data_IF_815973247657
#
_entry.id   IF_815973247657
#
_cell.length_a   1.000
_cell.length_b   1.000
_cell.length_c   1.000
_cell.angle_alpha   90.00
_cell.angle_beta   90.00
_cell.angle_gamma   90.00
#
_symmetry.space_group_name_H-M   'P 1'
#
loop_
_entity.id
_entity.type
_entity.pdbx_description
1 polymer ?
#
# COMPACT_ATOMS: atom_id res chain seq x y z
N UNK A 1 -3.93 -21.58 29.60
CA UNK A 1 -3.61 -22.16 28.55
C UNK A 1 -5.05 -21.71 27.46
N UNK A 2 -5.93 -22.10 27.64
CA UNK A 2 -7.15 -21.74 26.62
C UNK A 2 -7.29 -20.64 26.45
N UNK A 3 -7.26 -19.39 27.45
CA UNK A 3 -7.63 -18.16 26.86
C UNK A 3 -6.61 -17.33 26.06
N UNK A 4 -5.83 -17.85 26.16
CA UNK A 4 -4.66 -17.35 25.90
C UNK A 4 -4.11 -17.57 23.99
N UNK A 5 -4.49 -18.81 23.33
CA UNK A 5 -4.83 -19.35 22.26
C UNK A 5 -6.16 -18.20 21.69
N UNK A 6 -7.32 -18.04 22.62
CA UNK A 6 -8.32 -17.07 21.92
C UNK A 6 -7.59 -15.65 21.52
N UNK A 7 -7.01 -15.04 22.09
CA UNK A 7 -6.51 -14.23 22.34
C UNK A 7 -5.36 -13.53 20.47
N UNK A 8 -4.71 -15.17 20.77
CA UNK A 8 -4.35 -15.16 19.60
C UNK A 8 -4.53 -15.20 18.08
N UNK A 9 -5.84 -15.90 17.85
CA UNK A 9 -6.45 -15.79 16.85
C UNK A 9 -7.28 -14.34 16.59
N UNK A 10 -7.79 -13.70 17.67
CA UNK A 10 -8.49 -12.50 17.85
C UNK A 10 -7.29 -11.43 16.84
N UNK A 11 -6.20 -11.63 17.08
CA UNK A 11 -4.44 -10.33 16.45
C UNK A 11 -4.58 -11.13 15.16
N UNK A 12 -4.40 -12.50 14.89
CA UNK A 12 -4.39 -12.84 13.36
C UNK A 12 -5.61 -12.44 12.61
N UNK A 13 -7.11 -12.44 13.10
CA UNK A 13 -8.21 -11.90 12.56
C UNK A 13 -7.78 -10.13 12.15
N UNK A 14 -7.46 -9.71 12.94
CA UNK A 14 -7.20 -8.28 12.81
C UNK A 14 -6.20 -7.70 11.86
N UNK A 15 -5.08 -8.42 11.29
CA UNK A 15 -4.17 -8.60 10.53
C UNK A 15 -5.15 -8.20 8.98
N UNK A 16 -5.34 -9.54 9.10
CA UNK A 16 -6.69 -9.57 7.58
C UNK A 16 -8.15 -8.88 7.17
N UNK A 17 -8.31 -8.48 8.04
CA UNK A 17 -9.18 -7.06 8.47
C UNK A 17 -9.18 -6.15 8.09
N UNK A 18 -7.58 -5.37 8.46
CA UNK A 18 -7.08 -4.98 7.69
C UNK A 18 -7.11 -4.17 6.36
N UNK A 19 -6.91 -5.57 5.25
CA UNK A 19 -6.90 -5.57 4.25
C UNK A 19 -8.55 -5.57 3.32
N UNK A 20 -9.48 -5.70 4.21
CA UNK A 20 -10.95 -6.29 4.46
C UNK A 20 -11.76 -5.11 4.76
N UNK A 21 -11.50 -4.24 5.70
CA UNK A 21 -12.80 -3.43 6.37
C UNK A 21 -12.57 -1.95 5.38
N UNK A 22 -11.64 -1.87 4.18
CA UNK A 22 -11.74 -0.29 3.10
C UNK A 22 -12.84 -1.00 2.16
N UNK A 23 -13.20 -2.45 2.11
CA UNK A 23 -14.24 -2.41 0.92
C UNK A 23 -16.08 -2.74 1.48
N UNK A 24 -16.08 -1.97 3.09
CA UNK A 24 -17.63 -2.35 3.80
C UNK A 24 -17.94 -1.59 4.31
N UNK A 25 -17.83 -0.14 3.76
CA UNK A 25 -18.83 1.01 3.64
C UNK A 25 -19.47 1.79 2.48
N UNK A 26 -20.23 0.83 1.86
CA UNK A 26 -20.48 1.55 0.54
C UNK A 26 -22.31 0.47 0.43
N UNK A 27 -22.87 0.72 0.84
CA UNK A 27 -24.00 -0.15 0.37
C UNK A 27 -25.67 0.18 1.41
N UNK A 28 -26.33 0.99 0.71
CA UNK A 28 -27.93 1.29 1.44
C UNK A 28 -27.94 2.17 -0.33
N UNK A 29 -28.95 1.14 -0.93
CA UNK A 29 -29.67 -0.09 -1.75
C UNK A 29 -31.04 0.79 -2.39
N UNK A 30 -31.31 -0.28 -3.72
CA UNK A 30 -32.55 0.00 -4.42
C UNK A 30 -32.51 -1.46 -5.57
N UNK A 31 -33.63 -2.10 -5.37
CA UNK A 31 -33.63 -3.45 -6.08
C UNK A 31 -34.29 -2.87 -7.86
N UNK A 32 -33.70 -4.35 -8.28
CA UNK A 32 -34.12 -4.14 -10.12
C UNK A 32 -33.75 -5.15 -10.81
N UNK A 33 -34.03 -6.12 -9.77
CA UNK A 33 -33.49 -7.74 -11.21
C UNK A 33 -34.47 -7.66 -12.52
N UNK A 34 -33.19 -8.41 -13.23
CA UNK A 34 -34.01 -8.96 -14.53
C UNK A 34 -32.96 -9.06 -15.16
N UNK A 35 -32.93 -10.81 -15.75
CA UNK A 35 -32.01 -11.40 -16.14
C UNK A 35 -31.88 -11.65 -18.08
N UNK A 36 -30.95 -11.98 -18.82
CA UNK A 36 -30.56 -12.00 -20.54
C UNK A 36 -31.71 -12.23 -21.51
N UNK A 37 -31.92 -10.96 -22.19
CA UNK A 37 -31.98 -11.74 -23.92
C UNK A 37 -30.73 -11.28 -24.70
N UNK A 38 -30.38 -12.16 -25.87
CA UNK A 38 -29.92 -11.90 -26.86
C UNK A 38 -30.00 -11.34 -28.46
N UNK A 39 -28.95 -10.38 -28.80
CA UNK A 39 -28.98 -10.69 -30.13
C UNK A 39 -29.48 -9.65 -30.81
N UNK A 40 -29.07 -9.01 -32.03
CA UNK A 40 -29.30 -8.50 -33.26
C UNK A 40 -29.97 -7.22 -33.70
N UNK A 41 -29.57 -6.45 -34.53
CA UNK A 41 -29.63 -5.65 -35.39
C UNK A 41 -31.32 -4.55 -36.37
N UNK A 42 -31.45 -3.88 -36.24
CA UNK A 42 -32.49 -3.31 -36.61
C UNK A 42 -32.31 -1.67 -37.32
N UNK A 43 -32.41 -0.76 -38.08
CA UNK A 43 -32.23 0.43 -38.76
C UNK A 43 -33.22 1.10 -37.95
N UNK A 44 -32.56 2.65 -37.97
CA UNK A 44 -33.34 3.75 -38.62
C UNK A 44 -34.63 4.64 -38.45
N UNK A 45 -34.89 5.77 -38.65
CA UNK A 45 -35.90 6.46 -38.01
C UNK A 45 -35.45 7.33 -36.51
N UNK A 46 -35.82 8.61 -36.43
CA UNK A 46 -36.75 9.64 -37.15
C UNK A 46 -38.01 9.67 -37.08
N UNK A 47 -38.89 10.56 -36.42
CA UNK A 47 -38.16 12.28 -36.54
C UNK A 47 -38.97 13.02 -35.03
N UNK A 48 -38.79 14.17 -35.39
CA UNK A 48 -39.52 15.47 -34.59
C UNK A 48 -39.99 15.53 -33.27
N UNK A 49 -39.90 16.75 -32.21
CA UNK A 49 -40.23 16.82 -31.23
C UNK A 49 -41.69 17.06 -30.86
N UNK A 50 -41.96 17.80 -29.57
CA UNK A 50 -42.59 18.88 -28.95
C UNK A 50 -43.29 18.76 -27.39
N UNK A 51 -43.09 20.27 -26.43
CA UNK A 51 -43.99 19.89 -25.50
C UNK A 51 -43.05 20.06 -24.60
N UNK A 52 -43.12 20.97 -23.09
CA UNK A 52 -44.63 21.64 -22.69
C UNK A 52 -45.61 21.26 -21.97
N UNK A 53 -45.63 21.56 -20.90
CA UNK A 53 -45.28 22.41 -19.46
C UNK A 53 -45.85 22.64 -18.02
N UNK A 54 -44.95 23.10 -17.49
CA UNK A 54 -45.40 23.24 -15.83
C UNK A 54 -46.97 22.98 -15.12
N UNK A 55 -46.73 22.52 -13.75
CA UNK A 55 -48.20 23.05 -12.85
C UNK A 55 -47.38 23.96 -11.93
N UNK A 56 -47.79 24.63 -10.82
CA UNK A 56 -47.19 25.69 -10.11
C UNK A 56 -48.04 26.01 -9.10
N UNK A 57 -47.20 26.63 -7.81
CA UNK A 57 -48.75 26.50 -6.71
C UNK A 57 -49.44 25.33 -6.14
N UNK A 58 -49.16 25.63 -4.64
CA UNK A 58 -49.53 27.23 -4.05
C UNK A 58 -49.29 27.42 -2.34
N UNK A 59 -49.36 28.57 -1.59
CA UNK A 59 -48.52 28.58 -0.52
C UNK A 59 -49.47 29.28 0.44
N UNK A 60 -49.70 29.39 1.97
CA UNK A 60 -49.90 30.64 2.87
C UNK A 60 -50.52 30.19 4.18
N UNK A 61 -49.87 30.35 5.34
CA UNK A 61 -50.64 31.25 6.85
C UNK A 61 -51.75 29.72 7.11
N UNK A 62 -51.51 30.44 8.53
CA UNK A 62 -51.35 30.95 9.52
C UNK A 62 -50.63 29.91 10.42
N UNK A 63 -50.48 30.31 11.54
CA UNK A 63 -50.50 30.89 12.93
C UNK A 63 -49.85 31.28 14.47
N UNK A 64 -50.83 31.21 15.14
CA UNK A 64 -50.76 31.68 17.04
C UNK A 64 -51.39 31.82 17.27
N UNK A 65 -51.76 32.06 19.04
CA UNK A 65 -50.15 32.21 20.16
C UNK A 65 -50.58 31.84 21.33
N UNK A 66 -49.59 32.16 22.43
CA UNK A 66 -49.36 31.89 23.41
C UNK A 66 -49.35 31.19 24.66
N UNK A 67 -48.92 31.39 25.89
CA UNK A 67 -49.05 30.95 27.40
C UNK A 67 -48.72 31.58 28.45
N UNK A 68 -48.80 31.04 29.59
CA UNK A 68 -48.75 31.89 31.06
C UNK A 68 -47.33 31.33 31.72
N UNK A 69 -46.46 31.53 32.15
CA UNK A 69 -45.29 31.60 33.27
C UNK A 69 -46.12 31.79 35.42
N UNK A 70 -45.27 30.67 35.42
CA UNK A 70 -44.72 30.58 37.22
C UNK A 70 -43.61 30.53 37.60
N UNK A 71 -43.08 30.76 38.75
CA UNK A 71 -41.96 30.56 39.60
C UNK A 71 -41.47 31.54 40.76
N UNK A 72 -40.71 30.88 41.37
CA UNK A 72 -39.90 31.54 42.43
C UNK A 72 -38.50 30.45 42.90
N UNK A 73 -37.28 30.99 43.48
CA UNK A 73 -36.59 31.91 44.33
C UNK A 73 -36.89 31.23 45.21
N UNK A 74 -35.96 31.20 46.37
CA UNK A 74 -34.60 31.05 46.32
C UNK A 74 -33.62 30.37 45.98
N UNK A 75 -32.06 30.21 46.62
CA UNK A 75 -31.14 31.16 47.15
C UNK A 75 -29.92 30.96 46.80
N UNK A 76 -28.84 31.20 47.58
CA UNK A 76 -27.36 31.17 46.91
C UNK A 76 -26.37 30.34 47.95
N UNK A 77 -25.62 30.01 47.79
CA UNK A 77 -24.12 30.17 48.52
C UNK A 77 -22.99 29.87 47.75
N UNK A 78 -21.77 30.18 47.45
CA UNK A 78 -20.84 30.70 46.54
C UNK A 78 -19.08 29.95 47.35
N UNK A 79 -18.34 28.69 46.71
CA UNK A 79 -17.44 28.49 47.17
C UNK A 79 -16.72 28.14 45.82
N UNK A 80 -15.42 28.79 45.17
CA UNK A 80 -15.10 29.18 43.94
C UNK A 80 -13.69 27.63 43.77
N UNK A 81 -13.34 27.47 42.34
CA UNK A 81 -12.03 27.41 42.08
C UNK A 81 -11.48 26.46 42.62
N UNK A 82 -10.96 25.07 41.93
CA UNK A 82 -9.78 24.73 41.25
C UNK A 82 -9.92 24.02 39.81
N UNK A 83 -9.28 24.36 38.15
CA UNK A 83 -9.87 24.22 37.32
C UNK A 83 -8.54 22.53 37.44
N UNK A 84 -9.22 21.79 37.30
CA UNK A 84 -8.41 20.24 37.20
C UNK A 84 -8.13 20.10 35.57
N UNK A 85 -7.07 20.92 34.95
CA UNK A 85 -6.71 21.26 33.65
C UNK A 85 -6.12 19.53 33.64
N UNK A 86 -6.80 18.17 33.11
CA UNK A 86 -6.30 16.68 32.38
C UNK A 86 -5.49 16.98 31.28
N UNK A 87 -3.96 16.68 31.37
CA UNK A 87 -3.42 16.30 30.37
C UNK A 87 -3.25 15.56 29.67
N UNK A 88 -4.09 15.89 28.20
CA UNK A 88 -4.58 14.88 27.38
C UNK A 88 -2.73 14.50 26.32
N UNK A 89 -2.14 14.93 26.73
CA UNK A 89 -0.72 14.86 26.15
C UNK A 89 -0.42 12.85 26.97
N UNK A 90 -0.49 12.90 27.64
CA UNK A 90 0.31 11.84 28.28
C UNK A 90 0.01 10.67 27.65
N UNK A 91 -1.30 10.51 26.67
CA UNK A 91 -1.44 8.95 25.76
C UNK A 91 -1.10 8.60 24.55
N UNK A 92 -1.08 10.04 23.82
CA UNK A 92 0.04 10.21 22.94
C UNK A 92 1.21 9.93 23.13
N UNK A 93 1.76 10.60 23.45
CA UNK A 93 3.19 10.48 24.11
C UNK A 93 3.80 8.95 24.07
N UNK A 94 2.93 8.21 25.19
CA UNK A 94 3.19 6.75 25.70
C UNK A 94 2.83 5.86 24.51
N UNK A 95 2.40 6.36 23.38
CA UNK A 95 1.78 5.81 21.98
C UNK A 95 3.56 5.65 20.77
N UNK A 96 3.99 7.04 21.09
CA UNK A 96 4.95 7.47 20.61
C UNK A 96 6.20 6.71 20.65
N UNK A 97 6.61 7.05 21.92
CA UNK A 97 7.32 6.26 22.60
C UNK A 97 7.44 4.81 22.65
N UNK A 98 6.03 4.06 22.79
CA UNK A 98 6.09 2.49 22.47
C UNK A 98 6.50 2.19 20.71
N UNK A 99 6.05 2.89 19.87
CA UNK A 99 6.15 2.59 18.44
C UNK A 99 8.52 2.72 18.51
N UNK A 100 8.43 3.65 18.81
CA UNK A 100 9.92 4.24 19.26
C UNK A 100 10.88 2.82 19.88
N UNK A 101 10.83 2.11 20.22
CA UNK A 101 11.34 0.95 21.23
C UNK A 101 12.22 0.32 20.25
N UNK A 102 13.62 -0.23 20.51
CA UNK A 102 14.31 -1.00 19.42
C UNK A 102 13.52 -2.58 19.17
N UNK A 103 13.29 -3.27 18.56
CA UNK A 103 12.92 -4.43 17.89
C UNK A 103 13.64 -5.58 18.89
N UNK A 104 12.41 -6.47 19.55
CA UNK A 104 12.59 -7.27 20.51
C UNK A 104 13.20 -8.49 19.91
N UNK A 105 14.46 -9.18 20.09
CA UNK A 105 15.17 -10.02 19.06
C UNK A 105 14.61 -11.36 19.45
N UNK A 106 14.71 -12.10 18.40
CA UNK A 106 13.56 -13.56 18.51
C UNK A 106 14.22 -14.62 17.70
N UNK A 107 14.59 -16.11 18.93
CA UNK A 107 14.67 -17.10 18.60
C UNK A 107 13.99 -17.92 17.18
N UNK A 108 12.80 -16.94 17.17
CA UNK A 108 12.02 -17.58 16.17
C UNK A 108 11.37 -16.33 14.84
N UNK A 109 12.52 -15.59 15.02
CA UNK A 109 12.47 -14.14 14.07
C UNK A 109 12.28 -14.19 12.46
N UNK A 110 12.85 -16.11 11.94
CA UNK A 110 12.63 -16.40 10.82
C UNK A 110 11.29 -16.93 10.06
N UNK A 111 10.21 -17.71 11.39
CA UNK A 111 8.61 -18.04 10.73
C UNK A 111 7.69 -16.64 11.80
N UNK A 112 8.26 -15.43 11.64
CA UNK A 112 7.25 -14.70 11.56
C UNK A 112 6.99 -14.43 10.46
N UNK A 113 5.86 -12.89 10.50
CA UNK A 113 5.35 -12.40 8.92
C UNK A 113 6.30 -11.56 8.84
N UNK A 114 6.74 -12.41 7.56
CA UNK A 114 7.36 -11.61 6.49
C UNK A 114 6.84 -10.84 5.16
N UNK A 115 7.29 -9.22 4.68
CA UNK A 115 6.53 -9.20 3.64
C UNK A 115 7.23 -8.34 2.49
N UNK A 116 8.87 -7.67 2.70
CA UNK A 116 9.70 -7.45 1.85
C UNK A 116 10.77 -7.63 1.90
N UNK A 117 11.67 -8.22 0.81
CA UNK A 117 12.96 -8.92 0.88
C UNK A 117 13.61 -7.81 -0.38
N UNK A 118 15.13 -7.65 -0.39
CA UNK A 118 16.30 -7.36 -1.20
C UNK A 118 17.85 -8.06 -0.93
N UNK A 119 18.33 -7.60 -2.56
CA UNK A 119 19.56 -8.16 -1.85
C UNK A 119 20.78 -6.86 -1.45
N UNK A 120 21.41 -7.02 -0.48
CA UNK A 120 22.61 -6.13 -0.27
C UNK A 120 23.59 -6.79 -0.84
N UNK A 121 23.95 -6.50 -2.05
CA UNK A 121 24.92 -6.94 -3.07
C UNK A 121 25.11 -8.39 -3.36
N UNK A 122 26.07 -9.21 -2.08
CA UNK A 122 25.79 -10.70 -2.52
C UNK A 122 24.72 -11.23 -1.21
N UNK A 123 24.43 -10.64 0.12
CA UNK A 123 23.61 -10.63 1.23
C UNK A 123 22.13 -10.69 0.88
N UNK A 124 21.67 -11.56 1.30
CA UNK A 124 19.97 -11.34 1.55
C UNK A 124 19.40 -10.23 2.64
N UNK A 125 18.43 -9.67 2.67
CA UNK A 125 18.12 -9.07 3.44
C UNK A 125 16.42 -8.87 3.47
N UNK A 126 15.78 -9.20 4.65
CA UNK A 126 14.34 -9.43 5.01
C UNK A 126 13.52 -8.31 5.71
N UNK A 127 12.50 -7.86 5.61
CA UNK A 127 11.59 -7.08 6.72
C UNK A 127 10.35 -7.77 6.70
N UNK A 128 9.82 -7.62 8.22
CA UNK A 128 8.38 -8.25 8.74
C UNK A 128 7.89 -7.24 9.62
N UNK A 129 6.60 -7.96 10.46
CA UNK A 129 6.00 -7.51 11.46
C UNK A 129 7.32 -7.08 12.85
N UNK A 130 6.52 -6.40 13.81
CA UNK A 130 7.29 -5.90 14.87
C UNK A 130 8.65 -5.41 14.77
N UNK A 131 9.05 -4.76 13.88
CA UNK A 131 10.56 -4.58 13.55
C UNK A 131 11.46 -5.21 13.16
N UNK A 132 10.98 -6.61 12.76
CA UNK A 132 11.59 -8.08 12.63
C UNK A 132 12.48 -7.52 11.18
N UNK A 133 14.09 -7.12 10.94
CA UNK A 133 14.86 -7.02 9.77
C UNK A 133 15.65 -8.41 10.11
N UNK A 134 15.74 -8.96 8.91
CA UNK A 134 16.57 -10.11 8.89
C UNK A 134 17.94 -10.29 7.86
N UNK A 135 18.93 -10.80 8.35
CA UNK A 135 19.89 -10.40 6.97
C UNK A 135 20.47 -11.93 6.71
N UNK A 136 21.06 -12.62 5.10
CA UNK A 136 21.99 -13.82 5.57
C UNK A 136 22.86 -13.76 4.40
N UNK A 137 24.27 -14.08 4.86
CA UNK A 137 25.21 -14.15 4.15
C UNK A 137 25.65 -15.20 3.54
N UNK A 138 24.76 -16.46 3.43
CA UNK A 138 24.90 -17.79 3.23
C UNK A 138 23.59 -18.05 2.07
N UNK A 139 23.62 -17.10 1.40
CA UNK A 139 22.06 -17.58 0.62
C UNK A 139 20.47 -18.04 1.24
N UNK A 140 20.53 -17.61 2.51
CA UNK A 140 18.95 -18.26 3.30
C UNK A 140 19.31 -19.11 3.85
N UNK A 141 20.48 -19.69 4.33
CA UNK A 141 20.60 -21.34 5.14
C UNK A 141 20.40 -20.69 6.63
N UNK A 142 21.28 -19.51 6.94
CA UNK A 142 21.27 -19.32 8.39
C UNK A 142 20.93 -17.32 8.35
N UNK A 143 19.96 -17.09 9.51
CA UNK A 143 19.65 -15.98 9.10
C UNK A 143 19.86 -15.14 10.55
N UNK A 144 20.32 -13.89 10.99
CA UNK A 144 20.52 -13.07 11.39
C UNK A 144 19.65 -12.18 11.95
N UNK A 145 19.42 -11.70 13.18
CA UNK A 145 17.96 -10.62 13.50
C UNK A 145 18.96 -9.41 13.81
N UNK A 146 18.86 -8.19 12.75
CA UNK A 146 19.60 -6.97 12.65
C UNK A 146 18.86 -6.46 14.24
N UNK A 147 19.77 -5.59 14.64
CA UNK A 147 19.48 -4.52 15.93
C UNK A 147 18.49 -2.70 15.06
N UNK A 148 17.70 -2.73 14.99
CA UNK A 148 16.71 -1.88 14.73
C UNK A 148 16.23 -0.57 15.85
N UNK A 149 16.03 0.61 15.70
CA UNK A 149 15.55 1.58 16.52
C UNK A 149 13.90 1.58 16.91
N UNK A 150 12.83 0.74 16.14
CA UNK A 150 11.60 0.67 16.07
C UNK A 150 11.24 -0.56 16.14
N UNK A 151 9.70 -0.65 17.00
CA UNK A 151 9.14 -2.08 16.71
C UNK A 151 7.79 -1.92 16.02
N UNK A 152 7.85 -1.36 14.97
CA UNK A 152 6.85 -1.26 13.87
C UNK A 152 6.95 -2.64 12.89
N UNK A 153 5.84 -2.71 11.94
CA UNK A 153 5.78 -3.81 10.67
C UNK A 153 6.59 -2.92 10.08
N UNK A 154 7.26 -3.17 8.77
CA UNK A 154 8.10 -2.97 7.88
C UNK A 154 7.78 -3.76 6.49
N UNK A 155 7.21 -2.96 5.48
CA UNK A 155 6.50 -3.35 4.55
C UNK A 155 7.44 -3.72 3.71
N UNK A 156 8.81 -2.92 2.83
CA UNK A 156 9.25 -2.82 1.90
C UNK A 156 11.11 -2.51 2.03
N UNK A 157 11.86 -3.19 1.64
CA UNK A 157 13.14 -3.27 1.72
C UNK A 157 14.11 -2.88 0.35
N UNK A 158 15.23 -2.05 -0.01
CA UNK A 158 15.88 -1.75 -1.20
C UNK A 158 17.16 -1.33 -0.30
N UNK A 159 17.78 -1.89 -1.86
CA UNK A 159 19.48 -1.50 -1.24
C UNK A 159 20.17 -1.19 -2.74
N UNK A 160 20.96 0.39 -3.17
CA UNK A 160 21.33 0.78 -4.15
C UNK A 160 22.75 0.07 -4.11
N UNK A 161 23.50 -0.41 -3.37
CA UNK A 161 24.69 -0.84 -3.17
C UNK A 161 25.26 -2.39 -2.47
N UNK A 162 26.23 -2.69 -1.82
CA UNK A 162 26.20 -3.76 -0.83
C UNK A 162 25.91 -3.82 0.63
N UNK A 163 25.69 -2.21 0.57
CA UNK A 163 26.01 -1.65 2.22
C UNK A 163 24.87 -0.45 2.41
N UNK A 164 24.57 0.41 1.54
CA UNK A 164 23.27 1.71 1.60
C UNK A 164 22.04 0.95 1.08
N UNK A 165 21.67 1.15 2.15
CA UNK A 165 19.51 0.60 1.92
C UNK A 165 18.83 1.45 2.48
N UNK A 166 17.43 1.23 2.04
CA UNK A 166 16.09 1.89 3.30
C UNK A 166 15.32 0.82 3.37
N UNK A 167 14.93 0.35 4.08
CA UNK A 167 13.54 0.00 4.30
C UNK A 167 12.22 1.13 5.04
N UNK A 168 11.22 0.64 4.64
CA UNK A 168 9.78 1.54 5.17
C UNK A 168 9.14 0.66 5.92
N UNK A 169 7.49 1.34 6.43
CA UNK A 169 6.88 0.58 7.04
C UNK A 169 5.27 1.54 7.61
N UNK A 170 4.60 0.87 8.53
CA UNK A 170 3.78 1.51 9.45
C UNK A 170 4.39 2.88 10.17
N UNK A 171 3.09 3.65 10.38
CA UNK A 171 3.73 4.67 11.06
C UNK A 171 4.63 5.83 10.81
N UNK A 172 4.32 5.76 9.11
CA UNK A 172 5.45 6.34 8.03
C UNK A 172 7.05 6.56 8.51
N UNK A 173 7.39 4.97 8.89
CA UNK A 173 8.83 4.61 9.13
C UNK A 173 9.93 4.37 8.18
N UNK A 174 10.12 5.55 8.19
CA UNK A 174 11.64 5.31 7.69
C UNK A 174 12.89 4.95 7.94
N UNK A 175 13.64 3.64 7.54
CA UNK A 175 14.95 3.29 8.28
C UNK A 175 16.47 3.18 6.64
N UNK A 176 17.63 3.62 7.46
CA UNK A 176 17.89 3.66 6.98
C UNK A 176 19.41 2.63 6.96
N UNK A 177 20.58 2.02 6.61
CA UNK A 177 21.61 1.21 6.94
C UNK A 177 22.75 1.71 5.75
N UNK A 178 23.71 1.59 6.05
CA UNK A 178 25.42 1.93 5.36
C UNK A 178 26.23 0.56 5.79
N UNK A 179 25.49 -0.28 6.24
CA UNK A 179 26.54 -1.83 6.59
C UNK A 179 26.26 -3.21 6.06
N UNK A 180 25.04 -2.93 5.35
CA UNK A 180 24.32 -4.29 4.39
C UNK A 180 23.13 -4.34 4.81
N UNK A 181 22.41 -3.64 6.03
CA UNK A 181 21.22 -3.56 6.99
C UNK A 181 21.82 -4.54 7.97
N UNK A 182 23.11 -4.63 8.81
CA UNK A 182 23.39 -5.11 9.95
C UNK A 182 22.81 -4.13 11.15
N UNK A 183 23.17 -3.11 11.30
CA UNK A 183 22.38 -2.04 11.79
C UNK A 183 21.36 -0.81 11.07
N UNK A 184 20.56 -0.40 11.66
CA UNK A 184 19.29 0.36 10.94
C UNK A 184 19.49 1.61 12.04
N UNK A 185 18.87 3.01 11.33
CA UNK A 185 18.82 4.52 12.14
C UNK A 185 17.62 4.93 11.45
N UNK A 186 16.55 5.49 12.51
CA UNK A 186 15.44 5.77 11.88
C UNK A 186 15.49 7.03 11.04
N UNK A 187 14.83 7.78 9.80
CA UNK A 187 15.30 8.91 9.02
C UNK A 187 14.54 9.93 9.44
N UNK A 188 13.07 8.60 9.02
CA UNK A 188 11.83 9.80 9.31
C UNK A 188 11.11 9.02 9.83
N UNK A 189 9.59 9.35 10.42
CA UNK A 189 8.34 9.18 11.15
C UNK A 189 6.59 9.97 10.38
N UNK A 190 5.69 9.20 10.89
CA UNK A 190 4.74 9.76 9.82
C UNK A 190 4.94 11.26 10.78
N UNK A 191 5.07 11.62 12.17
CA UNK A 191 4.88 13.24 12.15
C UNK A 191 5.35 13.83 11.29
N UNK A 192 6.82 13.73 11.06
CA UNK A 192 7.43 14.28 10.57
C UNK A 192 7.22 14.52 8.72
N UNK A 193 6.42 13.31 8.79
CA UNK A 193 5.67 13.42 7.10
C UNK A 193 4.36 13.80 6.69
N UNK A 194 3.79 14.07 7.94
CA UNK A 194 2.51 15.15 8.41
C UNK A 194 2.95 16.69 8.06
N UNK A 195 4.16 17.13 9.29
CA UNK A 195 4.25 18.10 9.14
C UNK A 195 5.15 18.59 7.72
N UNK A 196 6.08 17.85 6.97
CA UNK A 196 6.35 18.12 5.83
C UNK A 196 4.94 18.28 4.53
N UNK A 197 4.13 17.38 4.91
CA UNK A 197 2.59 18.16 3.91
C UNK A 197 2.16 19.14 3.81
N UNK A 198 2.35 19.23 5.12
CA UNK A 198 1.78 20.61 5.59
C UNK A 198 2.34 21.71 5.17
N UNK A 199 3.90 21.82 5.69
CA UNK A 199 4.87 22.79 5.33
C UNK A 199 4.61 22.96 3.85
N UNK A 200 4.04 22.20 2.92
CA UNK A 200 4.18 22.56 1.40
C UNK A 200 3.11 22.66 1.05
N UNK A 201 1.47 22.09 1.50
CA UNK A 201 0.12 22.57 1.01
C UNK A 201 0.11 24.04 1.55
N UNK A 202 1.01 24.63 2.58
CA UNK A 202 0.80 26.10 2.78
C UNK A 202 1.10 27.08 2.18
N UNK A 203 2.25 26.13 0.90
CA UNK A 203 3.13 27.13 0.08
C UNK A 203 2.18 27.19 -1.62
N UNK A 204 1.63 25.91 -1.79
CA UNK A 204 0.87 26.09 -2.84
C UNK A 204 -0.57 26.76 -3.02
N UNK A 205 -0.88 27.10 -1.60
CA UNK A 205 -2.02 28.07 -1.96
C UNK A 205 -3.20 27.05 -2.59
N UNK A 206 -3.37 25.58 -2.69
CA UNK A 206 -4.23 24.89 -2.63
C UNK A 206 -4.99 24.47 -1.32
N UNK A 207 -6.57 24.51 -1.37
CA UNK A 207 -7.52 24.16 -0.21
C UNK A 207 -7.37 23.13 0.47
N UNK A 208 -7.38 22.36 -1.18
CA UNK A 208 -7.78 20.72 -0.82
C UNK A 208 -6.70 20.47 -0.33
N UNK A 209 -5.55 20.33 -0.95
CA UNK A 209 -4.04 20.02 -0.10
C UNK A 209 -3.86 20.60 1.40
N UNK A 210 -4.27 21.84 1.26
CA UNK A 210 -3.85 22.09 2.52
C UNK A 210 -4.88 21.61 3.57
N UNK A 211 -6.34 20.94 3.53
CA UNK A 211 -7.49 20.57 4.50
C UNK A 211 -6.70 19.20 4.95
N UNK A 212 -6.40 18.41 3.51
CA UNK A 212 -5.84 16.86 3.54
C UNK A 212 -4.43 17.11 4.70
N UNK A 213 -3.77 18.18 4.31
CA UNK A 213 -2.42 17.83 5.38
C UNK A 213 -2.72 18.16 6.81
N UNK A 214 -3.61 18.99 6.85
CA UNK A 214 -4.21 19.42 7.85
C UNK A 214 -5.01 18.14 9.01
N UNK A 215 -5.81 17.46 7.92
CA UNK A 215 -6.23 15.87 8.50
C UNK A 215 -4.90 14.90 9.07
N UNK A 216 -3.68 15.11 7.96
CA UNK A 216 -2.86 14.43 8.19
C UNK A 216 -1.91 14.35 8.77
N UNK A 217 -1.81 15.77 9.73
CA UNK A 217 -1.39 16.33 11.01
C UNK A 217 -2.44 15.44 12.26
N UNK A 218 -3.64 15.82 11.85
CA UNK A 218 -4.47 15.38 12.79
C UNK A 218 -4.75 13.88 13.26
N UNK A 219 -4.63 13.25 12.18
CA UNK A 219 -4.32 11.66 12.06
C UNK A 219 -2.95 11.09 13.38
N UNK A 220 -2.22 11.67 13.25
CA UNK A 220 -1.17 11.20 13.20
C UNK A 220 -0.22 10.10 12.68
N UNK A 221 1.26 9.71 13.46
CA UNK A 221 2.06 8.57 12.47
C UNK A 221 1.32 7.38 12.47
N UNK A 222 0.13 6.75 12.18
CA UNK A 222 -0.51 5.92 11.53
C UNK A 222 -0.28 5.40 10.44
N UNK A 223 -0.36 6.33 9.31
CA UNK A 223 -0.24 5.30 7.94
C UNK A 223 1.08 4.75 7.56
N UNK A 224 0.89 3.67 6.67
CA UNK A 224 2.07 3.40 6.34
C UNK A 224 2.63 3.57 4.96
N UNK A 225 3.93 3.19 4.64
CA UNK A 225 4.49 3.54 3.09
C UNK A 225 4.70 2.14 3.11
N UNK A 226 3.96 1.76 1.82
CA UNK A 226 3.72 0.49 1.10
C UNK A 226 5.11 -0.20 0.16
N UNK A 227 5.33 0.86 -0.62
CA UNK A 227 6.72 0.53 -1.39
C UNK A 227 7.95 1.56 -1.26
N UNK A 228 8.87 1.20 -1.71
CA UNK A 228 10.40 2.24 -1.63
C UNK A 228 10.66 1.55 -2.96
N UNK A 229 11.13 2.48 -3.87
CA UNK A 229 11.34 2.74 -5.33
C UNK A 229 13.00 3.10 -5.33
N UNK A 230 13.49 2.86 -5.64
CA UNK A 230 14.88 3.43 -5.96
C UNK A 230 15.06 3.84 -7.92
N UNK A 231 15.36 5.22 -7.56
CA UNK A 231 15.69 6.06 -8.79
C UNK A 231 16.93 6.03 -9.66
N UNK A 232 17.48 6.05 -8.52
CA UNK A 232 19.17 6.00 -8.53
C UNK A 232 19.73 5.52 -7.12
N UNK A 233 21.11 5.76 -7.11
CA UNK A 233 21.69 5.63 -5.89
C UNK A 233 21.45 6.79 -5.20
N UNK A 234 21.00 7.63 -5.72
CA UNK A 234 20.95 9.10 -4.51
C UNK A 234 19.21 9.22 -4.76
N UNK A 235 18.72 8.72 -5.80
CA UNK A 235 16.87 9.24 -6.00
C UNK A 235 16.30 8.55 -5.26
N UNK A 236 15.49 8.61 -4.74
CA UNK A 236 14.16 7.51 -4.38
C UNK A 236 12.75 7.76 -4.53
N UNK A 237 12.48 7.13 -4.23
CA UNK A 237 10.84 7.46 -4.09
C UNK A 237 10.00 6.13 -3.16
N UNK A 238 9.48 6.72 -2.02
CA UNK A 238 8.75 6.26 -1.04
C UNK A 238 6.77 6.27 -1.32
N UNK A 239 5.89 5.55 -1.44
CA UNK A 239 4.82 5.80 -1.89
C UNK A 239 3.90 4.52 -0.45
N UNK A 240 2.83 4.70 -0.72
CA UNK A 240 2.03 4.42 1.22
C UNK A 240 0.78 4.53 0.84
N UNK A 241 -0.68 4.50 1.70
CA UNK A 241 -1.81 4.75 2.32
C UNK A 241 -2.11 5.63 2.15
N UNK A 242 -3.35 6.29 2.00
CA UNK A 242 -3.75 7.39 1.38
C UNK A 242 -3.19 8.17 0.39
N UNK A 243 -2.66 7.92 -0.36
CA UNK A 243 -1.86 9.00 -1.75
C UNK A 243 -0.63 9.22 -1.09
N UNK A 244 -0.10 9.24 0.02
CA UNK A 244 1.54 9.17 0.69
C UNK A 244 2.25 8.89 -1.11
N UNK A 245 3.13 9.86 -0.85
CA UNK A 245 4.16 9.58 -1.63
C UNK A 245 5.28 10.98 -1.48
N UNK A 246 6.27 10.18 -1.12
CA UNK A 246 7.93 11.13 -0.63
C UNK A 246 8.94 10.88 -1.45
N UNK A 247 9.74 12.00 -1.82
CA UNK A 247 11.04 11.43 -2.81
C UNK A 247 12.26 11.89 -1.89
N UNK A 248 13.26 11.41 -1.80
CA UNK A 248 14.99 11.56 -1.59
C UNK A 248 15.58 12.42 -2.54
N UNK A 249 16.50 12.63 -2.54
CA UNK A 249 17.20 13.75 -3.46
C UNK A 249 19.10 13.28 -3.22
N UNK A 250 19.18 12.70 -2.15
CA UNK A 250 20.18 12.23 -1.53
C UNK A 250 20.81 11.39 -0.74
N UNK A 251 19.78 10.37 -0.85
CA UNK A 251 20.33 8.55 -0.62
C UNK A 251 19.66 8.34 0.48
N UNK A 252 18.38 8.89 0.48
CA UNK A 252 17.85 8.65 1.93
C UNK A 252 18.07 9.64 2.74
N UNK A 253 18.50 10.81 2.71
CA UNK A 253 19.15 11.27 3.78
C UNK A 253 18.03 12.19 4.57
N UNK A 254 17.58 13.02 3.36
CA UNK A 254 16.52 14.15 3.51
C UNK A 254 15.22 13.95 2.96
N UNK A 255 14.02 14.04 2.77
CA UNK A 255 12.71 13.51 2.24
C UNK A 255 11.51 14.89 2.25
N UNK A 256 10.80 14.47 1.07
CA UNK A 256 10.05 15.65 0.33
C UNK A 256 8.83 15.49 0.02
N UNK A 257 7.80 16.00 0.45
CA UNK A 257 6.53 15.96 -0.34
C UNK A 257 6.43 15.36 -1.71
N UNK A 258 5.71 14.57 -2.41
CA UNK A 258 5.62 14.18 -4.26
C UNK A 258 4.50 14.27 -4.19
N UNK A 259 3.40 14.17 -3.39
CA UNK A 259 2.10 14.42 -3.46
C UNK A 259 0.97 15.52 -4.69
N UNK A 260 2.02 16.13 -4.54
CA UNK A 260 1.43 17.76 -5.51
C UNK A 260 1.50 17.08 -7.08
N UNK A 261 3.13 16.20 -7.20
CA UNK A 261 3.17 15.61 -8.42
C UNK A 261 2.19 14.80 -8.94
N UNK A 262 1.38 13.83 -8.05
CA UNK A 262 0.56 12.96 -8.74
C UNK A 262 -0.81 13.27 -8.20
N UNK A 263 -2.02 13.43 -9.72
CA UNK A 263 -3.38 13.76 -9.55
C UNK A 263 -3.77 12.24 -8.82
N UNK A 264 -4.54 12.39 -7.53
CA UNK A 264 -4.58 11.55 -7.04
C UNK A 264 -6.33 11.91 -5.39
N UNK A 265 -7.02 12.88 -6.39
CA UNK A 265 -7.70 13.83 -5.57
C UNK A 265 -8.76 12.94 -4.46
N UNK A 266 -8.73 11.49 -4.67
CA UNK A 266 -9.51 10.21 -3.87
C UNK A 266 -8.62 10.14 -3.03
N UNK A 267 -7.33 10.51 -2.66
CA UNK A 267 -6.39 10.01 -1.93
C UNK A 267 -6.40 8.50 -1.72
N UNK A 268 -6.37 7.79 -2.82
CA UNK A 268 -5.94 6.14 -2.84
C UNK A 268 -4.96 5.88 -2.71
N UNK A 269 -4.53 4.95 -2.07
CA UNK A 269 -3.35 4.12 -1.40
C UNK A 269 -2.43 3.21 -2.83
N UNK A 270 -1.03 3.80 -2.61
CA UNK A 270 -0.46 3.41 -3.62
C UNK A 270 0.47 2.38 -3.24
N UNK A 271 0.61 1.38 -3.71
CA UNK A 271 0.60 -0.09 -3.45
C UNK A 271 2.07 -0.69 -3.87
N UNK A 272 2.38 0.03 -5.32
CA UNK A 272 3.86 -0.70 -6.06
C UNK A 272 4.12 0.66 -6.81
N UNK A 273 5.55 0.79 -7.02
CA UNK A 273 5.92 1.12 -7.85
C UNK A 273 7.49 0.85 -8.08
N UNK A 274 7.49 1.07 -9.78
CA UNK A 274 8.82 0.75 -10.51
C UNK A 274 9.43 1.38 -11.89
N UNK A 275 10.94 1.29 -11.48
CA UNK A 275 11.56 2.23 -12.35
C UNK A 275 12.23 1.50 -13.74
N UNK A 276 12.56 2.12 -14.67
CA UNK A 276 13.70 2.05 -15.85
C UNK A 276 13.98 3.03 -16.58
N UNK A 277 15.03 3.24 -16.51
CA UNK A 277 15.86 4.68 -16.81
C UNK A 277 14.87 6.07 -16.27
N UNK A 278 14.32 7.01 -17.53
CA UNK A 278 13.39 8.11 -16.96
C UNK A 278 12.22 7.60 -16.70
N UNK A 279 11.18 6.44 -16.48
CA UNK A 279 10.03 5.78 -16.60
C UNK A 279 10.40 4.89 -15.23
N UNK A 280 8.94 5.96 -14.63
CA UNK A 280 8.12 5.26 -13.16
C UNK A 280 6.55 5.16 -13.20
N UNK A 281 6.51 3.87 -13.45
CA UNK A 281 5.20 3.27 -13.24
C UNK A 281 4.67 2.80 -11.68
N UNK A 282 3.58 3.36 -11.09
CA UNK A 282 3.01 3.39 -10.49
C UNK A 282 1.55 2.91 -10.34
N UNK A 283 1.47 1.64 -9.35
CA UNK A 283 -0.08 0.86 -9.01
C UNK A 283 -0.83 1.32 -7.55
N UNK A 284 -1.92 1.30 -7.78
CA UNK A 284 -2.57 1.36 -6.24
C UNK A 284 -4.16 0.96 -6.47
N UNK A 285 -4.79 1.28 -5.73
CA UNK A 285 -6.25 0.92 -5.08
C UNK A 285 -7.11 1.15 -6.22
N UNK A 286 -8.16 0.09 -6.56
CA UNK A 286 -9.62 1.20 -7.51
C UNK A 286 -9.28 1.15 -8.71
N UNK A 287 -8.13 0.72 -9.44
CA UNK A 287 -7.72 0.78 -10.92
C UNK A 287 -6.57 1.98 -11.17
N UNK A 288 -6.39 2.43 -9.98
CA UNK A 288 -5.38 3.30 -9.75
C UNK A 288 -3.89 2.91 -10.56
N UNK A 289 -3.48 3.46 -12.02
CA UNK A 289 -2.01 3.66 -11.67
C UNK A 289 -1.86 4.95 -12.71
N UNK A 290 -0.14 4.88 -12.31
CA UNK A 290 0.24 6.17 -13.02
C UNK A 290 1.55 6.23 -13.32
N UNK A 291 1.89 6.87 -14.54
CA UNK A 291 3.68 7.05 -15.38
C UNK A 291 3.96 8.48 -15.03
N UNK A 292 5.23 8.15 -14.62
CA UNK A 292 6.47 9.58 -15.34
C UNK A 292 6.73 9.15 -16.39
N UNK A 293 7.70 9.91 -17.02
CA UNK A 293 8.88 9.88 -18.25
C UNK A 293 9.46 10.93 -18.10
N UNK A 294 9.79 11.24 -16.85
CA UNK A 294 11.12 12.49 -16.68
C UNK A 294 11.14 12.52 -15.44
N UNK A 295 11.86 11.16 -14.89
CA UNK A 295 12.35 10.69 -13.81
C UNK A 295 11.64 11.53 -12.46
N UNK A 296 10.11 11.51 -12.46
CA UNK A 296 9.30 11.59 -11.44
C UNK A 296 9.53 13.24 -11.26
N UNK A 297 9.58 14.20 -12.36
CA UNK A 297 9.35 15.71 -11.88
C UNK A 297 7.75 15.68 -11.96
N UNK A 298 6.95 14.72 -12.91
CA UNK A 298 5.35 14.74 -12.99
C UNK A 298 4.93 13.44 -13.12
N UNK A 299 3.52 13.01 -13.04
CA UNK A 299 3.07 12.15 -13.15
C UNK A 299 1.42 12.67 -13.82
N UNK A 300 1.52 11.54 -14.72
CA UNK A 300 0.10 11.57 -15.54
C UNK A 300 -0.73 9.85 -14.84
N UNK A 301 -2.06 10.51 -15.06
CA UNK A 301 -2.80 8.45 -14.76
C UNK A 301 -3.22 7.95 -15.81
N UNK A 302 -3.05 6.46 -15.56
CA UNK A 302 -3.12 5.89 -16.85
C UNK A 302 -4.35 5.26 -16.51
N UNK A 303 -5.34 5.17 -18.05
CA UNK A 303 -6.70 4.76 -17.99
C UNK A 303 -6.41 3.12 -18.33
N UNK A 304 -6.78 2.57 -17.31
CA UNK A 304 -6.81 1.08 -17.48
C UNK A 304 -8.56 0.38 -16.86
N UNK A 305 -8.90 -0.41 -18.01
CA UNK A 305 -10.07 -0.66 -17.50
C UNK A 305 -10.28 -1.81 -16.73
N UNK A 306 -9.83 -1.59 -15.12
CA UNK A 306 -9.70 -1.91 -14.40
C UNK A 306 -10.39 -1.38 -13.10
N UNK A 307 -11.09 -1.67 -12.35
CA UNK A 307 -12.05 -0.91 -10.90
C UNK A 307 -11.49 -1.68 -9.21
N UNK A 308 -10.75 -2.86 -9.92
CA UNK A 308 -10.17 -3.66 -8.21
C UNK A 308 -8.57 -2.95 -8.05
N UNK A 309 -8.02 -3.66 -6.94
CA UNK A 309 -6.23 -3.17 -6.23
C UNK A 309 -5.43 -3.61 -7.34
N UNK A 310 -4.67 -3.35 -7.72
CA UNK A 310 -3.32 -3.91 -7.90
C UNK A 310 -2.34 -3.70 -6.72
N UNK A 311 -1.56 -4.59 -6.48
CA UNK A 311 -0.79 -5.48 -5.47
C UNK A 311 0.73 -5.29 -5.80
N UNK A 312 0.97 -5.65 -6.97
CA UNK A 312 2.56 -5.38 -8.23
C UNK A 312 2.25 -4.97 -8.77
N UNK A 313 3.10 -4.04 -9.66
CA UNK A 313 3.55 -3.54 -10.86
C UNK A 313 5.26 -4.00 -11.72
N UNK A 314 5.04 -4.46 -12.81
CA UNK A 314 6.78 -4.31 -13.44
C UNK A 314 6.91 -3.67 -14.51
N UNK A 315 7.80 -3.66 -14.86
CA UNK A 315 8.27 -2.94 -16.34
C UNK A 315 9.14 -4.17 -16.88
N UNK A 316 9.03 -4.80 -17.86
CA UNK A 316 9.73 -5.79 -18.28
C UNK A 316 11.39 -5.29 -19.42
N UNK A 317 12.32 -6.02 -19.39
CA UNK A 317 13.30 -5.78 -20.73
C UNK A 317 12.71 -4.89 -21.62
N UNK A 318 11.39 -4.94 -22.68
CA UNK A 318 10.86 -4.73 -23.46
C UNK A 318 10.16 -3.76 -23.63
N UNK A 319 10.44 -2.72 -22.46
CA UNK A 319 9.70 -2.03 -22.40
C UNK A 319 8.02 -2.16 -22.03
N UNK A 320 7.40 -3.19 -21.80
CA UNK A 320 6.20 -3.57 -21.34
C UNK A 320 5.68 -3.32 -20.29
N UNK A 321 4.31 -2.82 -19.77
CA UNK A 321 3.95 -2.89 -18.82
C UNK A 321 2.98 -3.70 -18.17
N UNK A 322 3.13 -4.37 -16.69
CA UNK A 322 2.61 -5.20 -15.88
C UNK A 322 1.67 -4.69 -14.66
N UNK A 323 0.38 -4.64 -14.33
CA UNK A 323 -0.08 -4.36 -13.69
C UNK A 323 -0.79 -5.55 -12.97
N UNK A 324 -0.32 -6.11 -12.14
CA UNK A 324 -1.19 -7.65 -11.07
C UNK A 324 -1.49 -7.08 -9.59
N UNK A 325 -3.02 -7.26 -9.64
CA UNK A 325 -3.57 -7.90 -8.05
C UNK A 325 -5.08 -8.79 -7.89
N UNK A 326 -5.89 -8.19 -7.24
CA UNK A 326 -6.97 -8.68 -6.91
C UNK A 326 -8.11 -9.89 -7.74
N UNK A 327 -8.00 -10.45 -6.63
CA UNK A 327 -8.77 -11.75 -7.64
C UNK A 327 -8.21 -12.26 -8.56
N UNK A 328 -7.19 -12.28 -9.08
CA UNK A 328 -6.25 -12.81 -10.19
C UNK A 328 -5.76 -11.96 -11.32
N UNK A 329 -6.33 -10.55 -11.03
CA UNK A 329 -6.59 -10.19 -12.59
C UNK A 329 -4.90 -9.32 -12.79
N UNK A 330 -4.96 -9.50 -14.06
CA UNK A 330 -3.40 -9.01 -14.50
C UNK A 330 -3.28 -8.68 -16.03
N UNK A 331 -2.46 -7.39 -16.24
CA UNK A 331 -3.06 -6.52 -17.29
C UNK A 331 -1.39 -5.91 -17.85
N UNK A 332 -1.84 -5.83 -19.01
CA UNK A 332 -0.49 -6.13 -20.01
C UNK A 332 -1.15 -4.97 -20.47
N UNK A 333 0.09 -3.60 -21.35
CA UNK A 333 0.04 -2.64 -22.20
C UNK A 333 1.60 -2.98 -22.76
N UNK A 334 1.75 -2.96 -24.04
CA UNK A 334 3.31 -2.87 -24.60
C UNK A 334 3.02 -1.51 -25.85
N UNK A 335 2.37 -0.33 -25.42
CA UNK A 335 2.06 1.00 -26.07
C UNK A 335 2.47 2.07 -25.18
N UNK A 336 3.56 1.77 -23.89
CA UNK A 336 3.63 2.49 -22.77
C UNK A 336 2.41 3.39 -22.15
N UNK A 337 1.52 2.12 -21.83
CA UNK A 337 0.27 2.55 -21.09
C UNK A 337 -0.80 3.00 -22.12
N UNK A 338 -0.90 3.49 -23.16
CA UNK A 338 -1.95 3.36 -23.67
C UNK A 338 -3.41 2.74 -24.08
N UNK A 339 -2.64 1.65 -24.34
CA UNK A 339 -4.16 0.56 -23.89
C UNK A 339 -3.78 -0.80 -23.38
N UNK A 340 -4.29 -1.23 -22.62
CA UNK A 340 -4.28 -2.37 -22.08
C UNK A 340 -5.14 -3.96 -22.18
N UNK A 341 -4.48 -4.52 -21.69
CA UNK A 341 -5.29 -6.64 -22.72
C UNK A 341 -4.90 -7.10 -20.68
N UNK A 342 -6.11 -7.87 -20.70
CA UNK A 342 -6.34 -8.64 -19.39
C UNK A 342 -5.41 -9.74 -20.05
N UNK A 343 -4.34 -10.49 -19.21
CA UNK A 343 -3.66 -11.68 -19.74
C UNK A 343 -4.75 -12.80 -18.79
N UNK A 344 -4.39 -14.05 -19.38
CA UNK A 344 -5.61 -14.96 -18.85
C UNK A 344 -4.58 -15.67 -18.09
N UNK A 345 -5.41 -15.97 -16.88
CA UNK A 345 -4.78 -16.41 -15.36
C UNK A 345 -5.91 -17.50 -15.42
N UNK A 346 -5.29 -18.97 -15.13
CA UNK A 346 -5.86 -20.18 -14.37
C UNK A 346 -6.40 -20.16 -12.92
N UNK A 347 -6.15 -19.04 -12.07
CA UNK A 347 -6.28 -18.87 -10.77
C UNK A 347 -7.01 -17.40 -10.60
N UNK A 348 -8.16 -17.51 -10.31
CA UNK A 348 -8.98 -16.28 -10.09
C UNK A 348 -8.74 -15.40 -8.50
N UNK A 349 -7.77 -16.02 -8.16
CA UNK A 349 -7.05 -15.51 -6.41
C UNK A 349 -6.08 -14.19 -6.57
N UNK A 350 -6.45 -13.34 -5.97
CA UNK A 350 -5.10 -11.96 -5.80
C UNK A 350 -3.73 -12.18 -5.94
N UNK A 351 -3.43 -12.00 -7.11
CA UNK A 351 -2.19 -11.89 -7.09
C UNK A 351 -1.27 -10.86 -6.17
N UNK A 352 -0.29 -11.44 -4.95
CA UNK A 352 0.31 -10.63 -4.24
C UNK A 352 1.68 -10.16 -4.12
N UNK A 353 2.35 -10.83 -5.04
CA UNK A 353 3.30 -10.63 -5.48
C UNK A 353 4.06 -10.73 -6.77
N UNK A 354 5.39 -10.38 -7.54
CA UNK A 354 6.04 -10.62 -8.45
C UNK A 354 7.77 -10.17 -8.78
N UNK A 355 8.22 -10.79 -9.39
CA UNK A 355 10.14 -11.09 -9.16
C UNK A 355 10.51 -11.33 -10.62
N UNK A 356 11.37 -10.79 -11.30
CA UNK A 356 11.85 -11.12 -12.45
C UNK A 356 12.94 -12.09 -11.92
N UNK A 357 13.23 -13.03 -12.80
CA UNK A 357 14.06 -14.32 -12.71
C UNK A 357 15.75 -13.33 -13.62
N UNK A 358 16.30 -14.00 -13.50
CA UNK A 358 17.91 -13.74 -14.37
C UNK A 358 17.66 -13.71 -16.01
N UNK A 359 16.81 -14.77 -16.53
CA UNK A 359 16.45 -14.82 -17.89
C UNK A 359 15.31 -13.44 -18.23
N UNK A 360 14.70 -12.53 -17.37
CA UNK A 360 13.88 -11.33 -17.80
C UNK A 360 12.83 -11.76 -17.40
N UNK A 361 12.28 -13.34 -17.22
CA UNK A 361 10.71 -14.02 -17.01
C UNK A 361 10.65 -13.51 -15.72
N UNK A 362 9.24 -12.99 -15.87
CA UNK A 362 8.40 -12.71 -14.49
C UNK A 362 7.80 -13.83 -13.65
N UNK A 363 7.99 -14.36 -12.28
CA UNK A 363 7.19 -15.08 -11.23
C UNK A 363 6.20 -14.19 -10.78
N UNK A 364 4.90 -14.90 -10.58
CA UNK A 364 4.40 -13.95 -9.83
C UNK A 364 3.88 -14.88 -8.23
N UNK A 365 3.34 -14.47 -7.45
CA UNK A 365 2.78 -15.30 -6.27
C UNK A 365 1.52 -14.82 -6.21
N UNK A 366 0.09 -15.66 -5.79
CA UNK A 366 -0.90 -15.43 -5.51
C UNK A 366 -1.23 -15.83 -3.59
N UNK A 367 -2.18 -15.09 -3.17
CA UNK A 367 -2.60 -15.07 -2.12
C UNK A 367 -2.61 -16.72 -1.98
N UNK A 368 -3.31 -17.52 -2.58
CA UNK A 368 -3.75 -18.93 -1.98
C UNK A 368 -2.05 -20.15 -2.31
N UNK A 369 -0.86 -18.91 -2.10
CA UNK A 369 0.69 -20.26 -2.41
C UNK A 369 0.93 -20.61 -3.94
N UNK A 370 -0.03 -20.59 -4.62
CA UNK A 370 0.61 -20.62 -6.02
C UNK A 370 1.54 -20.05 -6.83
N UNK A 371 2.63 -20.25 -7.18
CA UNK A 371 3.52 -19.62 -8.30
C UNK A 371 3.25 -19.50 -9.58
N UNK A 372 3.01 -18.31 -10.13
CA UNK A 372 2.78 -18.31 -11.87
C UNK A 372 3.78 -17.82 -12.52
N UNK A 373 4.14 -18.33 -13.78
CA UNK A 373 5.09 -17.94 -14.39
C UNK A 373 4.53 -16.95 -15.87
N UNK A 374 4.85 -16.45 -16.34
CA UNK A 374 4.09 -15.29 -17.91
C UNK A 374 4.85 -16.08 -18.54
N UNK A 375 4.42 -16.33 -20.11
CA UNK A 375 4.39 -17.18 -21.08
C UNK A 375 3.63 -16.40 -22.40
N UNK A 376 4.23 -15.52 -22.95
CA UNK A 376 3.47 -15.22 -23.95
C UNK A 376 2.74 -14.28 -23.44
N UNK A 377 1.66 -14.37 -23.56
CA UNK A 377 0.45 -13.51 -23.29
C UNK A 377 -0.36 -14.67 -22.02
N UNK A 378 -0.45 -15.48 -21.50
CA UNK A 378 -0.31 -16.24 -20.08
C UNK A 378 0.07 -16.17 -18.91
N UNK A 379 -0.43 -16.13 -17.91
CA UNK A 379 -0.22 -16.59 -16.67
C UNK A 379 -0.11 -18.36 -16.93
N UNK A 380 0.85 -18.88 -16.17
CA UNK A 380 0.58 -20.44 -16.18
C UNK A 380 1.17 -20.95 -15.09
N UNK A 381 0.93 -21.84 -14.02
CA UNK A 381 1.38 -22.05 -13.15
C UNK A 381 2.99 -23.11 -13.11
N UNK A 382 3.62 -22.34 -11.89
CA UNK A 382 5.09 -22.64 -12.34
C UNK A 382 5.27 -23.95 -11.26
N UNK A 383 6.04 -25.21 -11.76
CA UNK A 383 6.33 -26.30 -11.03
C UNK A 383 6.57 -26.36 -9.26
N UNK A 384 6.01 -26.48 -8.25
CA UNK A 384 6.61 -26.04 -6.89
C UNK A 384 5.75 -26.92 -5.91
N UNK A 385 6.24 -26.82 -4.71
CA UNK A 385 5.46 -27.93 -3.90
C UNK A 385 4.19 -26.63 -3.41
N UNK A 386 3.52 -27.25 -2.70
CA UNK A 386 2.03 -26.31 -2.14
C UNK A 386 3.09 -25.01 -1.09
N UNK A 387 2.76 -23.68 -1.34
CA UNK A 387 3.27 -22.98 -0.39
C UNK A 387 1.95 -22.47 0.02
N UNK A 388 2.34 -22.05 1.56
CA UNK A 388 1.21 -21.14 2.59
C UNK A 388 1.05 -19.82 2.04
N UNK A 389 0.09 -19.07 2.34
CA UNK A 389 -0.18 -17.69 1.64
C UNK A 389 1.35 -16.75 1.32
N UNK A 390 1.47 -16.12 0.46
CA UNK A 390 2.86 -15.25 0.11
C UNK A 390 2.45 -13.86 -0.24
N UNK A 391 3.15 -13.16 0.94
CA UNK A 391 2.96 -11.95 0.62
C UNK A 391 3.99 -10.86 0.04
N UNK A 392 5.50 -11.90 -0.79
CA UNK A 392 6.36 -11.65 -1.40
C UNK A 392 7.82 -12.31 -1.70
N UNK A 393 8.09 -11.80 -2.84
CA UNK A 393 9.16 -13.08 -3.26
C UNK A 393 10.16 -12.11 -3.92
N UNK A 394 11.38 -12.77 -3.71
CA UNK A 394 12.76 -12.19 -4.26
C UNK A 394 13.50 -13.44 -4.97
N UNK A 395 14.10 -12.94 -6.16
CA UNK A 395 14.64 -14.24 -6.75
C UNK A 395 16.35 -14.31 -6.79
N UNK A 396 16.80 -15.48 -6.38
CA UNK A 396 17.96 -15.36 -5.95
C UNK A 396 19.11 -15.51 -6.80
N UNK A 397 20.49 -15.06 -6.53
CA UNK A 397 21.62 -14.97 -7.41
C UNK A 397 21.80 -16.50 -8.28
N UNK A 398 21.01 -17.39 -7.52
CA UNK A 398 21.39 -18.89 -8.32
C UNK A 398 20.34 -19.71 -8.78
N UNK A 399 19.16 -18.54 -9.06
CA UNK A 399 17.96 -19.38 -10.04
C UNK A 399 17.07 -19.41 -9.49
N UNK A 400 17.04 -19.59 -7.22
CA UNK A 400 16.38 -20.36 -6.50
C UNK A 400 15.26 -18.60 -6.09
N UNK A 401 14.25 -18.72 -5.42
CA UNK A 401 13.14 -18.10 -5.13
C UNK A 401 13.13 -17.97 -3.32
N UNK A 402 13.49 -17.22 -2.96
CA UNK A 402 12.89 -16.97 -1.40
C UNK A 402 11.38 -16.14 -1.53
N UNK A 403 10.78 -17.13 -0.81
CA UNK A 403 9.00 -16.88 -0.91
C UNK A 403 8.79 -16.22 0.51
N UNK A 404 8.23 -15.00 0.98
CA UNK A 404 7.76 -14.29 1.98
C UNK A 404 6.44 -14.54 2.70
N UNK A 405 6.09 -15.17 3.73
CA UNK A 405 4.52 -16.01 3.93
C UNK A 405 4.39 -14.62 5.21
N UNK A 406 2.73 -15.41 5.62
CA UNK A 406 2.69 -14.73 7.45
C UNK A 406 3.03 -16.32 8.36
N UNK A 407 3.52 -17.09 7.76
CA UNK A 407 4.52 -18.39 8.36
C UNK A 407 5.80 -18.09 8.49
N UNK A 408 6.38 -17.36 7.71
CA UNK A 408 8.06 -16.74 7.60
C UNK A 408 8.55 -16.79 6.51
N UNK A 409 9.92 -16.89 6.51
CA UNK A 409 10.49 -17.28 5.30
C UNK A 409 11.11 -18.66 4.74
N UNK A 410 10.59 -18.81 3.34
CA UNK A 410 10.33 -20.03 2.66
C UNK A 410 11.21 -20.44 1.33
N UNK A 411 12.25 -20.57 1.38
CA UNK A 411 13.40 -21.22 0.07
C UNK A 411 12.85 -21.96 -0.59
N UNK A 412 12.84 -21.57 -2.13
CA UNK A 412 12.00 -22.19 -3.41
C UNK A 412 12.77 -22.45 -3.88
N UNK A 413 13.46 -24.01 -4.46
CA UNK A 413 14.60 -24.00 -5.30
C UNK A 413 14.70 -23.79 -6.82
N UNK A 414 15.63 -23.55 -6.94
CA UNK A 414 15.70 -23.39 -8.83
C UNK A 414 15.29 -24.72 -9.23
N UNK A 415 14.02 -24.07 -10.51
CA UNK A 415 13.84 -25.72 -11.28
C UNK A 415 14.49 -25.92 -12.23
N UNK A 416 14.77 -27.21 -12.09
CA UNK A 416 16.26 -27.90 -13.01
C UNK A 416 15.16 -27.86 -14.81
N UNK A 417 16.09 -27.38 -15.64
CA UNK A 417 15.49 -27.52 -17.28
C UNK A 417 15.76 -28.98 -18.08
N UNK A 418 14.65 -29.23 -17.23
CA UNK A 418 14.60 -31.13 -17.82
C UNK A 418 13.42 -31.71 -16.99
N UNK A 419 12.11 -31.19 -16.45
CA UNK A 419 11.37 -32.30 -15.72
C UNK A 419 9.96 -31.78 -16.31
N UNK A 420 9.66 -31.65 -17.64
CA UNK A 420 8.64 -32.00 -18.69
C UNK A 420 9.08 -33.65 -19.19
N UNK A 421 7.71 -33.76 -18.88
CA UNK A 421 7.06 -35.65 -19.05
C UNK A 421 5.48 -35.49 -19.54
#
# INVERSE_FOLDING_TARGET
MRKIVLYLKTLATAAATATALAAAHGGVAADGAIAPAAASVGSAGATTAIGSAASTADTATTGGPLGPIAGASTSSDSFGGSAGAKAAGGANGAVVAARLRPAVVSGHAAQSVMLGAAHAGARLVTVGERGIILFSDDNGQRWQQADIPVSVTLTAVRFSDARNGIAVGHAGIILRTADGGAHWQKVLDGERIAALALETAKRSNDALALRDAERLVADGADKPLLDICLLNNQRMLAIGAYGLALGSEDGGTTWHAWMDRLHNPKGLHLNAARQQGDTILIAGERGYAALSTDAGRSFHTLSVPYQGSFFTADILTNGDYILAGLRGNVWRSNDKGISWRQLANPAPVSITASAARDEGTLIFANQAGMLLTLRDDALVPAPAAPLPPLNGLLATKNGSLLALSIQGLIPVPAQSPGAVK
#
